data_IF_716251100768
#
_entry.id   IF_716251100768
#
_cell.length_a   1.000
_cell.length_b   1.000
_cell.length_c   1.000
_cell.angle_alpha   90.00
_cell.angle_beta   90.00
_cell.angle_gamma   90.00
#
_symmetry.space_group_name_H-M   'P 1'
#
loop_
_entity.id
_entity.type
_entity.pdbx_description
1 polymer ?
#
# COMPACT_ATOMS: atom_id res chain seq x y z
N UNK A 1 24.39 -25.68 -17.95
CA UNK A 1 24.25 -24.82 -17.17
C UNK A 1 24.45 -25.24 -16.03
N UNK A 2 25.41 -25.14 -14.62
CA UNK A 2 25.87 -25.48 -13.41
C UNK A 2 24.08 -25.25 -12.13
N UNK A 3 23.53 -26.45 -11.65
CA UNK A 3 22.41 -25.27 -10.72
C UNK A 3 22.76 -24.81 -9.74
N UNK A 4 23.82 -24.89 -9.69
CA UNK A 4 24.44 -23.65 -8.23
C UNK A 4 24.64 -22.63 -9.16
N UNK A 5 24.81 -22.33 -10.48
CA UNK A 5 24.79 -21.28 -10.88
C UNK A 5 23.76 -20.19 -10.84
N UNK A 6 22.43 -20.89 -11.29
CA UNK A 6 21.25 -20.82 -11.08
C UNK A 6 21.36 -20.16 -9.83
N UNK A 7 21.21 -21.22 -9.05
CA UNK A 7 20.83 -20.64 -7.62
C UNK A 7 21.55 -19.10 -6.81
N UNK A 8 22.94 -19.05 -7.96
CA UNK A 8 23.58 -17.69 -7.36
C UNK A 8 22.61 -16.37 -7.96
N UNK A 9 22.09 -16.74 -9.31
CA UNK A 9 21.36 -15.97 -10.23
C UNK A 9 20.31 -15.42 -9.20
N UNK A 10 19.65 -16.17 -9.05
CA UNK A 10 18.28 -15.94 -7.58
C UNK A 10 18.52 -15.55 -6.91
N UNK A 11 19.81 -15.61 -6.15
CA UNK A 11 20.40 -14.81 -4.43
C UNK A 11 20.67 -13.08 -5.31
N UNK A 12 21.45 -13.34 -6.35
CA UNK A 12 21.67 -11.89 -6.42
C UNK A 12 20.86 -11.19 -7.21
N UNK A 13 19.59 -11.83 -8.04
CA UNK A 13 18.01 -11.69 -8.27
C UNK A 13 17.64 -10.40 -7.14
N UNK A 14 17.71 -11.21 -5.87
CA UNK A 14 16.85 -10.72 -4.68
C UNK A 14 17.59 -9.43 -4.05
N UNK A 15 19.02 -9.89 -3.83
CA UNK A 15 20.25 -8.67 -3.20
C UNK A 15 19.75 -7.20 -4.17
N UNK A 16 19.52 -7.61 -5.50
CA UNK A 16 19.54 -6.38 -6.42
C UNK A 16 17.95 -5.77 -5.95
N UNK A 17 16.95 -6.66 -5.92
CA UNK A 17 15.38 -6.36 -5.19
C UNK A 17 15.39 -5.70 -4.24
N UNK A 18 15.96 -6.16 -2.82
CA UNK A 18 16.25 -5.22 -1.98
C UNK A 18 17.11 -4.03 -2.16
N UNK A 19 17.87 -4.07 -2.56
CA UNK A 19 18.66 -2.76 -3.31
C UNK A 19 17.68 -1.57 -3.18
N UNK A 20 17.32 -1.90 -4.46
CA UNK A 20 16.42 -0.96 -5.12
C UNK A 20 14.95 -0.31 -4.36
N UNK A 21 14.84 -1.11 -3.70
CA UNK A 21 14.11 -0.86 -2.38
C UNK A 21 14.26 0.11 -1.34
N UNK A 22 15.35 -0.46 -0.65
CA UNK A 22 16.22 0.41 0.00
C UNK A 22 16.43 2.01 -0.71
N UNK A 23 16.83 2.35 -1.85
CA UNK A 23 17.14 3.44 -2.45
C UNK A 23 15.63 4.21 -2.99
N UNK A 24 14.76 3.74 -2.95
CA UNK A 24 13.27 4.22 -3.33
C UNK A 24 12.93 4.69 -1.76
N UNK A 25 13.12 3.89 -0.55
CA UNK A 25 12.72 4.55 0.73
C UNK A 25 13.84 5.34 1.00
N UNK A 26 15.02 5.28 0.89
CA UNK A 26 16.04 6.22 0.62
C UNK A 26 15.76 7.89 -0.10
N UNK A 27 15.13 7.81 -1.12
CA UNK A 27 14.91 9.05 -1.81
C UNK A 27 13.62 9.33 -1.68
N UNK A 28 12.24 8.09 -0.99
CA UNK A 28 11.39 8.82 -0.66
C UNK A 28 11.38 9.44 0.64
N UNK A 29 12.31 10.39 1.34
CA UNK A 29 12.33 11.22 2.32
C UNK A 29 10.73 11.43 2.69
N UNK A 30 10.23 11.00 4.14
CA UNK A 30 8.88 11.62 4.10
C UNK A 30 8.47 12.80 3.95
N UNK A 31 8.05 13.51 2.80
CA UNK A 31 7.15 14.34 2.66
C UNK A 31 6.08 14.14 3.54
N UNK A 32 5.91 13.99 4.52
CA UNK A 32 4.71 13.88 5.41
C UNK A 32 3.47 13.83 4.69
N UNK A 33 3.67 12.27 4.17
CA UNK A 33 2.65 12.06 3.23
C UNK A 33 1.81 11.84 5.24
N UNK A 34 0.80 12.53 5.08
CA UNK A 34 -0.55 12.34 6.06
C UNK A 34 -0.76 10.87 5.92
N UNK A 35 -1.50 9.99 6.72
CA UNK A 35 -1.82 8.39 6.21
C UNK A 35 -3.13 8.87 5.48
N UNK A 36 -3.84 8.15 4.67
CA UNK A 36 -5.25 8.36 4.38
C UNK A 36 -6.06 9.00 5.47
N UNK A 37 -5.82 8.62 7.19
CA UNK A 37 -6.43 9.06 7.85
C UNK A 37 -6.38 10.33 8.89
N UNK A 38 -4.77 10.86 7.89
CA UNK A 38 -4.10 12.53 8.48
C UNK A 38 -4.47 13.57 7.74
N UNK A 39 -4.77 12.79 6.46
CA UNK A 39 -4.90 14.24 5.02
C UNK A 39 -6.19 14.52 5.18
N UNK A 40 -7.07 14.22 5.93
CA UNK A 40 -8.47 15.02 5.96
C UNK A 40 -8.10 15.11 6.90
N UNK A 41 -8.59 16.95 7.79
CA UNK A 41 -8.48 16.86 9.16
C UNK A 41 -9.60 16.36 9.56
N UNK A 42 -10.17 15.74 10.62
CA UNK A 42 -11.23 15.06 11.41
C UNK A 42 -12.25 15.68 11.54
N UNK A 43 -12.19 17.13 11.36
CA UNK A 43 -12.96 18.21 11.07
C UNK A 43 -14.24 18.16 10.32
N UNK A 44 -13.35 17.53 9.02
CA UNK A 44 -14.08 17.64 7.65
C UNK A 44 -15.01 16.60 7.67
N UNK A 45 -14.87 15.74 8.09
CA UNK A 45 -16.01 13.99 7.71
C UNK A 45 -17.02 14.40 8.52
N UNK A 46 -18.20 14.60 7.99
CA UNK A 46 -19.42 14.15 8.94
C UNK A 46 -19.90 12.93 9.16
N UNK A 47 -21.25 12.46 9.63
CA UNK A 47 -21.40 11.24 10.07
C UNK A 47 -21.85 11.28 8.74
N UNK A 48 -22.89 11.96 8.27
CA UNK A 48 -23.42 11.80 6.89
C UNK A 48 -22.71 11.23 5.42
N UNK A 49 -21.36 11.68 5.57
CA UNK A 49 -20.49 11.03 4.55
C UNK A 49 -20.05 10.01 5.17
N UNK A 50 -20.17 9.60 5.73
CA UNK A 50 -19.51 8.18 6.77
C UNK A 50 -20.64 7.30 6.26
N UNK A 51 -21.67 7.41 6.88
CA UNK A 51 -23.12 6.45 6.11
C UNK A 51 -23.24 6.34 4.83
N UNK A 52 -22.92 7.11 3.79
CA UNK A 52 -23.07 7.62 2.42
C UNK A 52 -21.76 6.66 2.26
N UNK A 53 -20.61 6.49 2.64
CA UNK A 53 -19.67 5.50 1.97
C UNK A 53 -19.72 4.14 2.31
N UNK A 54 -20.28 3.65 3.51
CA UNK A 54 -20.93 2.31 4.23
C UNK A 54 -21.72 1.99 3.29
N UNK A 55 -23.38 3.04 2.63
CA UNK A 55 -24.04 2.11 1.91
C UNK A 55 -23.60 1.77 0.68
N UNK A 56 -22.44 3.18 0.02
CA UNK A 56 -21.80 2.41 -1.36
C UNK A 56 -21.11 1.47 -1.33
N UNK A 57 -20.04 1.26 0.01
CA UNK A 57 -19.18 0.13 -0.42
C UNK A 57 -20.03 -1.35 -0.13
N UNK A 58 -21.22 -1.02 0.77
CA UNK A 58 -21.92 -2.42 0.84
C UNK A 58 -23.46 -2.91 -0.20
N UNK A 59 -23.11 -1.91 -1.09
CA UNK A 59 -24.72 -1.68 -1.42
C UNK A 59 -25.07 -3.06 -2.16
N UNK A 60 -24.47 -3.84 -2.17
CA UNK A 60 -24.44 -5.76 -3.09
C UNK A 60 -24.44 -6.61 -1.84
N UNK A 61 -24.29 -6.21 -0.56
CA UNK A 61 -24.16 -6.91 0.90
C UNK A 61 -26.41 -7.49 1.40
N UNK A 62 -26.69 -6.06 0.89
CA UNK A 62 -27.89 -6.18 1.43
C UNK A 62 -29.23 -7.02 0.45
N UNK A 63 -28.59 -7.59 -0.82
CA UNK A 63 -29.57 -8.40 -1.59
C UNK A 63 -28.78 -10.00 -0.96
N UNK A 64 -28.25 -10.82 -0.01
CA UNK A 64 -27.67 -11.85 0.19
C UNK A 64 -28.36 -12.26 1.04
N UNK A 65 -29.42 -11.53 1.79
CA UNK A 65 -30.21 -11.36 3.29
C UNK A 65 -31.28 -11.88 3.07
#
# INVERSE_FOLDING_TARGET
>A
MSKDFIRKIDSLQRELEYLKRELIHLKEQPRSKPSLFGSVRGEDVTEEMIEQAKKSLFRGLEEIY
#
